data_IF_561220952203
#
_entry.id   IF_561220952203
#
_cell.length_a   1.000
_cell.length_b   1.000
_cell.length_c   1.000
_cell.angle_alpha   90.00
_cell.angle_beta   90.00
_cell.angle_gamma   90.00
#
_symmetry.space_group_name_H-M   'P 1'
#
loop_
_entity.id
_entity.type
_entity.pdbx_description
1 polymer ?
#
# COMPACT_ATOMS: atom_id res chain seq x y z
N UNK A 1 4.68 -15.00 -1.06
CA UNK A 1 4.45 -14.86 -3.00
C UNK A 1 3.63 -16.83 -3.14
N UNK A 2 2.75 -16.45 -3.21
CA UNK A 2 1.90 -17.78 -3.89
C UNK A 2 1.82 -17.76 -5.68
N UNK A 3 2.79 -19.11 -5.95
CA UNK A 3 3.31 -18.83 -7.23
C UNK A 3 1.77 -19.58 -8.01
N UNK A 4 0.41 -19.95 -7.01
CA UNK A 4 -0.31 -21.29 -7.74
C UNK A 4 -2.10 -19.94 -7.56
N UNK A 5 -1.68 -18.87 -7.30
CA UNK A 5 -3.03 -18.16 -7.27
C UNK A 5 -3.82 -17.23 -8.95
N UNK A 6 -2.71 -17.17 -9.35
CA UNK A 6 -2.16 -16.36 -10.81
C UNK A 6 -2.39 -15.46 -10.70
N UNK A 7 -2.91 -14.35 -9.62
CA UNK A 7 -2.92 -12.79 -9.49
C UNK A 7 -2.14 -11.97 -10.09
N UNK A 8 -0.59 -12.71 -9.59
CA UNK A 8 0.60 -11.54 -10.13
C UNK A 8 0.60 -11.64 -11.48
N UNK A 9 -0.29 -12.60 -12.67
CA UNK A 9 -0.58 -12.18 -14.03
C UNK A 9 -1.29 -11.41 -14.38
N UNK A 10 -2.26 -10.91 -13.27
CA UNK A 10 -2.51 -9.46 -14.17
C UNK A 10 -2.38 -8.61 -13.29
N UNK A 11 -1.81 -7.64 -14.52
CA UNK A 11 -1.03 -6.35 -14.36
C UNK A 11 -1.72 -5.52 -12.99
N UNK A 12 -2.89 -5.21 -13.07
CA UNK A 12 -3.01 -4.53 -11.71
C UNK A 12 -2.93 -5.17 -10.33
N UNK A 13 -3.31 -6.13 -9.91
CA UNK A 13 -2.80 -7.10 -8.47
C UNK A 13 -1.72 -6.96 -8.48
N UNK A 14 -0.63 -7.30 -10.03
CA UNK A 14 0.70 -7.31 -9.69
C UNK A 14 1.30 -5.90 -8.92
N UNK A 15 0.98 -4.93 -9.57
CA UNK A 15 1.15 -3.36 -9.46
C UNK A 15 1.03 -3.52 -7.96
N UNK A 16 -0.30 -3.70 -7.49
CA UNK A 16 -0.78 -3.09 -5.81
C UNK A 16 0.48 -4.36 -5.06
N UNK A 17 0.14 -5.35 -5.18
CA UNK A 17 1.15 -6.54 -4.38
C UNK A 17 2.85 -6.35 -4.41
N UNK A 18 3.50 -5.14 -5.31
CA UNK A 18 4.54 -4.42 -5.33
C UNK A 18 4.59 -3.39 -4.68
N UNK A 19 3.45 -2.44 -4.79
CA UNK A 19 3.10 -1.31 -3.71
C UNK A 19 3.12 -1.91 -2.52
N UNK A 20 2.94 -2.94 -2.13
CA UNK A 20 2.51 -3.45 -0.83
C UNK A 20 4.73 -3.93 -0.63
N UNK A 21 5.02 -4.31 -1.17
CA UNK A 21 6.18 -4.55 -0.58
C UNK A 21 6.82 -3.34 -0.35
N UNK A 22 6.56 -2.56 -1.34
CA UNK A 22 7.79 -1.35 -1.28
C UNK A 22 6.91 -0.37 0.39
N UNK A 23 5.91 -0.11 0.47
CA UNK A 23 5.07 0.20 1.83
C UNK A 23 5.99 -0.40 2.99
N UNK A 24 6.21 -1.95 2.96
CA UNK A 24 6.81 -2.81 4.18
C UNK A 24 7.77 -2.05 4.13
N UNK A 25 8.72 -2.05 2.66
CA UNK A 25 10.29 -1.36 2.84
C UNK A 25 10.20 0.05 3.44
N UNK A 26 9.51 1.05 3.01
CA UNK A 26 9.35 2.54 4.12
C UNK A 26 8.70 2.27 5.91
N UNK A 27 8.18 1.18 5.82
CA UNK A 27 8.09 0.96 7.35
C UNK A 27 9.42 0.21 8.06
N UNK A 28 10.25 -0.58 7.71
CA UNK A 28 11.22 -0.96 7.64
C UNK A 28 12.32 0.06 8.33
N UNK A 29 12.17 1.19 7.18
CA UNK A 29 12.89 2.43 7.33
C UNK A 29 12.77 3.35 8.29
N UNK A 30 11.44 3.39 8.49
CA UNK A 30 10.74 4.12 10.03
C UNK A 30 11.32 3.30 11.20
N UNK A 31 11.59 2.02 11.80
CA UNK A 31 11.91 0.70 12.54
C UNK A 31 13.38 1.43 12.51
N UNK A 32 14.09 1.11 11.65
CA UNK A 32 15.52 1.42 11.42
C UNK A 32 15.92 3.03 12.15
N UNK A 33 14.96 3.62 11.92
CA UNK A 33 15.34 4.82 12.41
C UNK A 33 15.36 5.23 13.51
N UNK A 34 14.09 5.06 14.12
CA UNK A 34 13.76 4.31 15.39
C UNK A 34 14.90 4.42 16.31
N UNK A 35 14.93 2.55 15.74
CA UNK A 35 16.43 2.13 16.40
C UNK A 35 17.63 2.92 17.25
N UNK A 36 17.59 3.73 15.96
CA UNK A 36 19.09 4.34 16.02
C UNK A 36 18.43 5.88 16.29
N UNK A 37 17.50 6.13 17.56
CA UNK A 37 16.92 7.51 17.83
C UNK A 37 17.07 9.04 16.90
N UNK A 38 17.16 8.59 15.67
CA UNK A 38 16.62 9.03 14.44
C UNK A 38 15.86 9.67 14.32
N UNK A 39 14.61 10.67 15.45
CA UNK A 39 13.55 11.30 15.39
C UNK A 39 13.55 11.72 13.89
N UNK A 40 14.46 12.46 13.33
CA UNK A 40 14.08 13.19 11.99
C UNK A 40 14.12 12.19 11.10
N UNK A 41 14.69 11.61 10.54
CA UNK A 41 14.58 10.57 9.97
C UNK A 41 12.93 9.84 9.87
N UNK A 42 13.15 9.28 10.96
CA UNK A 42 11.97 8.53 11.16
C UNK A 42 10.66 9.15 10.79
N UNK A 43 10.34 10.76 11.20
CA UNK A 43 9.59 11.82 10.74
C UNK A 43 9.52 11.81 9.22
N UNK A 44 10.34 11.55 8.36
CA UNK A 44 10.24 11.84 6.99
C UNK A 44 10.01 10.61 6.46
N UNK A 45 10.35 9.60 6.52
CA UNK A 45 9.85 8.28 6.84
C UNK A 45 8.61 7.80 6.90
N UNK A 46 7.95 8.40 7.79
CA UNK A 46 6.62 8.21 8.18
C UNK A 46 5.43 9.09 7.49
N UNK A 47 6.05 10.23 6.73
CA UNK A 47 5.38 11.12 6.07
C UNK A 47 5.65 10.67 5.01
N UNK A 48 6.29 10.09 4.66
CA UNK A 48 6.44 8.78 3.07
C UNK A 48 5.07 7.96 2.90
N UNK A 49 5.61 7.31 4.03
CA UNK A 49 4.35 6.28 4.09
C UNK A 49 3.15 6.66 3.87
N UNK A 50 2.73 7.46 4.74
CA UNK A 50 1.54 8.21 4.56
C UNK A 50 0.97 8.53 3.60
N UNK A 51 1.79 9.24 2.24
CA UNK A 51 2.21 9.80 1.07
C UNK A 51 1.50 8.73 0.33
N UNK A 52 2.47 7.37 0.32
CA UNK A 52 2.23 6.18 -0.45
C UNK A 52 1.26 5.48 0.15
N UNK A 53 0.83 5.44 1.05
CA UNK A 53 -0.32 4.65 1.54
C UNK A 53 -1.51 5.19 1.23
N UNK A 54 -1.48 6.43 1.30
CA UNK A 54 -2.70 7.18 0.17
C UNK A 54 -3.04 6.83 -1.00
N UNK A 55 -2.20 6.89 -1.71
CA UNK A 55 -1.93 6.42 -3.15
C UNK A 55 -2.24 5.19 -3.46
N UNK A 56 -1.82 4.52 -2.47
CA UNK A 56 -2.09 2.86 -2.72
C UNK A 56 -3.51 2.44 -2.66
N UNK A 57 -4.16 3.35 -1.46
CA UNK A 57 -5.52 2.51 -1.06
C UNK A 57 -6.46 3.68 -2.04
N UNK A 58 -6.23 4.42 -2.60
CA UNK A 58 -7.38 5.56 -3.73
C UNK A 58 -7.35 3.96 -4.75
N UNK A 59 -6.32 3.33 -5.33
CA UNK A 59 -6.33 2.51 -6.62
C UNK A 59 -6.70 1.48 -6.46
N UNK A 60 -6.85 0.64 -4.64
CA UNK A 60 -8.33 -0.36 -4.42
C UNK A 60 -8.85 -0.12 -4.17
N UNK A 61 -9.64 0.95 -3.43
CA UNK A 61 -11.00 1.36 -3.57
C UNK A 61 -12.00 2.04 -4.43
N UNK A 62 -11.04 2.23 -5.77
CA UNK A 62 -11.87 3.09 -6.75
C UNK A 62 -11.75 2.16 -7.60
N UNK A 63 -10.46 1.17 -7.52
CA UNK A 63 -10.94 0.05 -8.71
C UNK A 63 -11.19 -1.33 -8.09
N UNK A 64 -10.29 -2.42 -7.90
CA UNK A 64 -10.79 -3.81 -7.38
C UNK A 64 -11.77 -3.48 -6.12
N UNK A 65 -11.82 -2.87 -5.28
CA UNK A 65 -13.10 -2.77 -4.31
C UNK A 65 -14.32 -2.71 -4.95
N UNK A 66 -14.42 -1.04 -5.64
CA UNK A 66 -15.28 -0.78 -6.13
C UNK A 66 -15.71 -1.44 -7.29
N UNK A 67 -15.61 -2.33 -8.14
CA UNK A 67 -15.48 -3.41 -8.80
C UNK A 67 -15.89 -4.86 -8.48
N UNK A 68 -15.61 -5.46 -6.93
CA UNK A 68 -16.14 -6.19 -6.42
C UNK A 68 -17.36 -6.11 -5.49
N UNK A 69 -17.69 -4.87 -5.21
CA UNK A 69 -18.84 -4.55 -4.57
C UNK A 69 -19.77 -4.41 -5.75
N UNK A 70 -19.75 -4.07 -6.66
CA UNK A 70 -20.43 -4.35 -8.09
C UNK A 70 -21.04 -5.32 -8.05
N UNK A 71 -20.49 -6.75 -7.99
CA UNK A 71 -20.97 -8.24 -7.97
C UNK A 71 -21.88 -9.13 -6.73
N UNK A 72 -22.03 -7.93 -5.46
CA UNK A 72 -22.52 -8.30 -4.68
C UNK A 72 -22.14 -9.08 -3.55
N UNK A 73 -20.86 -9.67 -4.03
CA UNK A 73 -20.12 -10.60 -3.16
C UNK A 73 -18.95 -9.90 -2.39
N UNK A 74 -18.21 -10.26 -1.37
CA UNK A 74 -17.40 -10.00 -0.34
C UNK A 74 -18.11 -8.52 0.30
N UNK A 75 -18.51 -8.61 0.48
CA UNK A 75 -19.33 -6.99 0.84
C UNK A 75 -18.32 -6.50 2.55
N UNK A 76 -18.94 -7.77 3.15
CA UNK A 76 -18.47 -7.39 4.65
C UNK A 76 -16.50 -7.47 4.76
N UNK A 77 -16.49 -8.48 3.91
CA UNK A 77 -14.65 -8.36 3.62
C UNK A 77 -14.22 -7.55 3.13
N UNK A 78 -14.71 -6.42 2.10
CA UNK A 78 -14.31 -5.26 1.50
C UNK A 78 -14.63 -3.99 2.61
N UNK A 79 -15.65 -3.98 3.28
CA UNK A 79 -16.18 -2.85 4.01
C UNK A 79 -15.04 -3.40 5.52
N UNK A 80 -14.32 -3.97 5.84
CA UNK A 80 -13.32 -4.32 7.10
C UNK A 80 -11.66 -4.09 6.89
N UNK A 81 -11.49 -4.01 5.08
CA UNK A 81 -10.15 -3.72 4.43
C UNK A 81 -10.34 -1.97 4.27
N UNK A 82 -11.35 -1.52 4.00
CA UNK A 82 -11.73 -0.30 3.88
C UNK A 82 -11.65 0.89 5.73
N UNK A 83 -12.71 0.20 6.59
CA UNK A 83 -12.26 0.22 7.49
C UNK A 83 -10.98 0.68 8.05
N UNK A 84 -9.83 -0.50 7.77
CA UNK A 84 -8.36 -0.30 8.15
C UNK A 84 -7.55 0.78 7.39
N UNK A 85 -7.96 0.82 6.11
CA UNK A 85 -7.55 2.05 5.73
C UNK A 85 -7.78 3.32 6.23
N UNK A 86 -9.11 3.20 6.64
CA UNK A 86 -9.22 4.89 7.62
C UNK A 86 -8.50 4.64 8.94
N UNK A 87 -8.51 3.42 9.58
CA UNK A 87 -7.68 3.12 10.44
C UNK A 87 -5.96 3.73 10.57
N UNK A 88 -5.19 3.39 9.55
CA UNK A 88 -4.05 4.04 9.06
C UNK A 88 -3.87 5.17 8.79
N UNK A 89 -4.59 5.79 8.07
CA UNK A 89 -5.02 7.43 7.79
C UNK A 89 -5.06 8.22 9.15
N UNK A 90 -5.71 7.94 10.10
CA UNK A 90 -6.01 7.94 11.46
C UNK A 90 -5.22 8.10 12.57
N UNK A 91 -4.19 6.69 12.17
CA UNK A 91 -3.20 6.29 13.63
C UNK A 91 -1.76 7.19 13.01
N UNK A 92 -1.76 7.22 11.39
CA UNK A 92 -0.46 7.95 10.90
C UNK A 92 -0.37 9.66 11.50
N UNK A 93 -1.74 10.03 11.31
CA UNK A 93 -2.54 11.42 11.54
C UNK A 93 -2.34 12.17 12.86
N UNK A 94 -2.47 11.06 13.79
CA UNK A 94 -2.28 10.99 15.29
C UNK A 94 -0.69 10.83 16.09
N UNK A 95 0.27 10.09 15.08
CA UNK A 95 1.37 10.08 15.66
C UNK A 95 2.13 11.14 16.31
N UNK A 96 2.52 11.38 17.03
CA UNK A 96 3.55 12.56 17.88
C UNK A 96 5.01 11.79 17.79
N UNK A 97 5.22 12.41 16.77
CA UNK A 97 7.26 12.44 17.09
C UNK A 97 8.10 12.33 18.77
N UNK A 98 7.44 13.04 19.42
CA UNK A 98 7.96 13.09 20.99
C UNK A 98 7.10 12.55 22.15
N UNK A 99 5.92 11.57 21.42
CA UNK A 99 5.71 10.19 22.62
C UNK A 99 7.12 9.73 22.66
N UNK A 100 6.62 9.39 23.85
CA UNK A 100 7.69 8.33 24.56
C UNK A 100 7.38 6.71 24.31
N UNK A 101 5.90 6.71 24.09
CA UNK A 101 5.57 5.58 23.18
C UNK A 101 5.61 5.03 21.81
N UNK A 102 5.79 6.01 21.05
CA UNK A 102 5.99 6.05 19.85
C UNK A 102 6.53 4.64 19.21
N UNK A 103 7.34 4.53 19.55
CA UNK A 103 7.74 3.25 19.16
C UNK A 103 7.36 2.17 18.91
N UNK A 104 6.67 2.11 20.59
CA UNK A 104 5.15 0.72 20.40
C UNK A 104 4.04 1.23 19.46
N UNK A 105 3.55 1.86 19.29
CA UNK A 105 2.25 2.67 18.24
C UNK A 105 3.05 2.56 17.02
N UNK A 106 3.90 2.61 16.99
CA UNK A 106 4.45 2.53 15.13
C UNK A 106 4.93 0.91 15.07
N UNK A 107 5.38 0.31 15.85
CA UNK A 107 5.22 -1.57 16.01
C UNK A 107 3.92 -2.20 15.84
N UNK A 108 3.05 -1.95 16.64
CA UNK A 108 1.48 -1.96 16.38
C UNK A 108 0.91 -1.55 14.75
N UNK A 109 1.23 -0.83 14.63
CA UNK A 109 0.59 -0.11 13.24
C UNK A 109 1.31 -0.73 12.11
N UNK A 110 2.58 -1.50 11.86
CA UNK A 110 2.65 -2.00 10.84
C UNK A 110 2.92 -3.36 11.26
N UNK A 111 2.78 -4.20 12.40
CA UNK A 111 1.84 -5.26 11.90
C UNK A 111 0.34 -5.23 11.76
N UNK A 112 -0.08 -4.37 12.15
CA UNK A 112 -1.63 -4.55 11.51
C UNK A 112 -1.52 -4.22 10.04
N UNK A 113 -0.24 -3.10 9.33
CA UNK A 113 -0.07 -2.97 7.92
C UNK A 113 0.37 -4.36 7.91
N UNK A 114 0.64 -5.18 8.33
CA UNK A 114 1.55 -6.56 7.58
C UNK A 114 0.09 -7.19 7.61
N UNK A 115 -0.45 -7.88 8.62
CA UNK A 115 -1.52 -8.10 9.01
C UNK A 115 -3.07 -8.04 7.70
N UNK A 116 -2.90 -6.75 7.19
CA UNK A 116 -3.99 -6.08 6.49
C UNK A 116 -3.14 -6.23 4.94
N UNK A 117 -2.06 -6.15 4.63
CA UNK A 117 -1.50 -6.96 3.28
C UNK A 117 -2.02 -8.28 2.92
N UNK A 118 -1.71 -9.22 4.05
CA UNK A 118 -2.21 -10.79 4.12
C UNK A 118 -3.37 -10.94 3.45
N UNK A 119 -4.43 -10.40 3.96
CA UNK A 119 -5.83 -10.56 4.24
C UNK A 119 -6.10 -10.13 2.56
N UNK A 120 -5.28 -9.29 1.72
CA UNK A 120 -5.75 -8.32 0.27
C UNK A 120 -4.41 -9.52 -0.61
N UNK A 121 -3.39 -9.90 -0.55
CA UNK A 121 -2.76 -10.51 -1.17
C UNK A 121 -2.96 -12.10 -1.15
N UNK A 122 -3.30 -12.31 -0.04
CA UNK A 122 -3.86 -13.72 -0.14
C UNK A 122 -5.28 -14.23 0.22
N UNK A 123 -5.95 -13.14 0.06
CA UNK A 123 -7.84 -12.98 0.26
C UNK A 123 -8.18 -12.51 -0.74
N UNK A 124 -8.55 -11.81 -1.07
CA UNK A 124 -9.37 -10.52 -1.49
C UNK A 124 -8.84 -10.37 -3.06
N UNK A 125 -7.68 -10.31 -3.26
CA UNK A 125 -6.95 -9.98 -4.31
C UNK A 125 -7.24 -11.47 -5.34
N UNK A 126 -6.90 -12.71 -4.38
CA UNK A 126 -7.13 -14.04 -5.45
C UNK A 126 -8.60 -14.28 -5.48
N UNK A 127 -9.62 -13.79 -4.91
CA UNK A 127 -10.96 -14.03 -4.73
C UNK A 127 -11.61 -13.22 -6.27
N UNK A 128 -11.22 -11.51 -6.58
CA UNK A 128 -11.10 -11.05 -7.32
C UNK A 128 -10.94 -11.39 -8.81
N UNK A 129 -9.80 -12.26 -9.17
CA UNK A 129 -9.64 -12.82 -10.36
C UNK A 129 -10.66 -13.87 -10.75
N UNK A 130 -11.31 -14.53 -9.85
CA UNK A 130 -12.46 -15.79 -9.93
C UNK A 130 -14.01 -14.74 -10.26
N UNK A 131 -14.20 -14.08 -9.13
CA UNK A 131 -15.31 -13.74 -9.23
C UNK A 131 -15.71 -12.29 -10.46
N UNK A 132 -14.36 -11.66 -10.60
CA UNK A 132 -14.69 -10.26 -11.73
C UNK A 132 -15.08 -10.67 -13.02
N UNK A 133 -15.74 -10.35 -13.47
CA UNK A 133 -15.48 -10.37 -14.92
C UNK A 133 -15.26 -9.38 -15.79
N UNK A 134 -14.77 -9.15 -17.35
CA UNK A 134 -14.76 -8.51 -18.26
C UNK A 134 -14.72 -7.17 -17.70
N UNK A 135 -15.81 -6.60 -17.40
CA UNK A 135 -16.53 -5.40 -16.99
C UNK A 135 -16.10 -4.81 -15.84
N UNK A 136 -15.85 -5.54 -14.76
CA UNK A 136 -15.29 -5.36 -13.55
C UNK A 136 -13.92 -4.85 -13.48
N UNK A 137 -12.91 -5.66 -14.65
CA UNK A 137 -11.47 -5.07 -15.10
C UNK A 137 -11.50 -4.12 -15.54
N UNK A 138 -11.85 -4.11 -16.95
CA UNK A 138 -12.42 -2.63 -17.27
C UNK A 138 -12.46 -1.35 -16.33
N UNK A 139 -13.00 -1.63 -15.06
CA UNK A 139 -12.90 -0.43 -13.88
C UNK A 139 -11.64 -0.40 -13.23
N UNK A 140 -11.29 -1.91 -12.87
CA UNK A 140 -10.08 -1.84 -12.70
C UNK A 140 -8.69 -1.35 -13.25
N UNK A 141 -8.67 -1.31 -14.30
CA UNK A 141 -7.86 -1.69 -15.44
C UNK A 141 -7.77 0.75 -15.22
N UNK A 142 -9.01 1.08 -15.89
CA UNK A 142 -9.59 2.46 -15.77
C UNK A 142 -8.80 3.34 -15.00
N UNK A 143 -9.06 2.93 -13.36
CA UNK A 143 -8.15 3.95 -12.22
C UNK A 143 -6.96 3.39 -12.57
N UNK A 144 -6.46 2.27 -12.85
CA UNK A 144 -4.92 2.27 -12.72
C UNK A 144 -4.21 3.08 -13.75
N UNK A 145 -4.72 3.20 -14.79
CA UNK A 145 -4.21 4.00 -16.20
C UNK A 145 -4.97 5.45 -15.45
N UNK A 146 -5.04 5.92 -14.89
CA UNK A 146 -5.66 7.14 -14.22
C UNK A 146 -5.00 7.48 -13.30
N UNK A 147 -4.37 6.57 -12.34
CA UNK A 147 -3.86 6.37 -11.28
C UNK A 147 -2.37 5.89 -11.17
N UNK A 148 -1.56 6.03 -12.19
CA UNK A 148 -0.27 4.88 -11.65
C UNK A 148 0.46 4.84 -10.80
N UNK A 149 0.84 3.81 -10.54
CA UNK A 149 1.51 3.44 -9.59
C UNK A 149 2.54 4.37 -9.62
N UNK A 150 2.59 4.29 -7.98
CA UNK A 150 3.95 5.19 -7.16
C UNK A 150 4.82 5.07 -7.46
N UNK A 151 5.50 3.35 -7.82
CA UNK A 151 6.56 2.67 -8.51
C UNK A 151 6.52 2.97 -10.29
N UNK A 152 6.37 3.69 -10.57
CA UNK A 152 6.44 3.83 -11.97
C UNK A 152 7.58 5.39 -12.33
N UNK A 153 6.98 6.12 -10.71
CA UNK A 153 7.70 7.46 -11.25
C UNK A 153 9.50 6.82 -10.50
N UNK A 154 10.25 7.50 -12.04
CA UNK A 154 11.37 6.66 -11.68
C UNK A 154 12.08 7.64 -10.55
N UNK A 155 12.75 7.47 -9.49
CA UNK A 155 13.52 7.99 -8.89
C UNK A 155 14.45 8.63 -9.75
N UNK A 156 14.86 10.22 -10.05
CA UNK A 156 15.49 11.06 -10.76
C UNK A 156 16.56 10.26 -10.45
N UNK A 157 17.91 10.13 -11.94
CA UNK A 157 18.85 9.43 -11.96
C UNK A 157 19.58 10.74 -11.23
N UNK A 158 20.09 11.23 -10.32
CA UNK A 158 21.07 12.10 -10.27
C UNK A 158 21.92 12.14 -11.18
N UNK A 159 21.81 12.86 -11.98
CA UNK A 159 23.50 13.82 -13.06
C UNK A 159 24.61 13.27 -12.09
N UNK A 160 25.37 12.14 -12.20
CA UNK A 160 26.52 11.95 -11.81
C UNK A 160 27.21 13.42 -12.65
N UNK A 161 28.46 14.06 -11.79
CA UNK A 161 29.07 14.82 -12.55
C UNK A 161 29.42 14.61 -13.22
N UNK A 162 29.29 15.31 -14.24
CA UNK A 162 30.16 15.45 -15.35
C UNK A 162 31.60 15.51 -15.34
N UNK A 163 32.05 14.32 -15.41
CA UNK A 163 33.96 14.63 -15.95
C UNK A 163 34.16 15.48 -17.21
N UNK A 164 34.90 16.87 -17.07
CA UNK A 164 35.43 17.97 -17.81
C UNK A 164 36.56 17.73 -17.45
N UNK A 165 37.68 17.41 -18.20
CA UNK A 165 39.01 17.79 -17.82
C UNK A 165 39.80 16.44 -17.80
#
# INVERSE_FOLDING_TARGET
MCEYCGCRQIEPLAELMDEHMALLDVASDVEIALRHRDHESAVTHLRRLSELLDRHVRREEEGVFTALRATGEFLDEVSELEQEHDDFHAGLAALDPHDPELRVKVDAMFRHLSDHIDKEDLGIFPVSVVTLGAAGWDVVTSVHSAQPSFLSERPGRAAGPGHTG
#
